data_IF_042742543869
#
_entry.id   IF_042742543869
#
_cell.length_a   1.000
_cell.length_b   1.000
_cell.length_c   1.000
_cell.angle_alpha   90.00
_cell.angle_beta   90.00
_cell.angle_gamma   90.00
#
_symmetry.space_group_name_H-M   'P 1'
#
loop_
_entity.id
_entity.type
_entity.pdbx_description
1 polymer ?
#
# COMPACT_ATOMS: atom_id res chain seq x y z
N UNK A 1 -13.00 -7.90 -0.46
CA UNK A 1 -11.15 -8.15 -0.91
C UNK A 1 -10.67 -7.60 0.17
N UNK A 2 -9.25 -7.47 0.15
CA UNK A 2 -8.27 -7.17 1.32
C UNK A 2 -7.48 -5.79 0.56
N UNK A 3 -7.51 -4.74 1.55
CA UNK A 3 -6.67 -3.94 0.88
C UNK A 3 -5.21 -3.49 1.83
N UNK A 4 -4.04 -3.33 1.19
CA UNK A 4 -2.94 -3.70 2.17
C UNK A 4 -2.07 -2.30 1.79
N UNK A 5 -2.31 -1.42 2.95
CA UNK A 5 -1.62 -0.18 3.11
C UNK A 5 -0.01 -0.58 3.99
N UNK A 6 0.92 0.83 3.31
CA UNK A 6 2.08 0.95 4.17
C UNK A 6 1.66 1.94 5.46
N UNK A 7 2.32 1.56 6.10
CA UNK A 7 2.34 1.61 7.60
C UNK A 7 3.13 3.43 7.86
N UNK A 8 3.04 4.48 7.47
CA UNK A 8 2.93 5.69 7.43
C UNK A 8 1.92 6.33 8.15
N UNK A 9 2.47 7.05 9.30
CA UNK A 9 1.34 8.09 10.13
C UNK A 9 0.60 8.89 9.29
N UNK A 10 0.60 9.39 8.11
CA UNK A 10 -0.20 10.27 7.25
C UNK A 10 -1.19 9.17 6.68
N UNK A 11 -1.05 7.84 6.48
CA UNK A 11 -2.58 6.57 5.90
C UNK A 11 -3.07 6.52 7.09
N UNK A 12 -2.96 6.25 8.65
CA UNK A 12 -3.43 5.71 9.40
C UNK A 12 -4.10 6.82 10.27
N UNK A 13 -5.73 7.10 9.30
CA UNK A 13 -6.27 7.73 9.80
C UNK A 13 -7.82 6.76 9.33
N UNK A 14 -9.07 7.14 10.59
CA UNK A 14 -9.93 6.81 10.58
C UNK A 14 -10.64 7.15 9.35
N UNK A 15 -10.60 8.16 8.63
CA UNK A 15 -11.15 8.35 7.21
C UNK A 15 -10.97 7.69 6.02
N UNK A 16 -9.97 6.76 6.15
CA UNK A 16 -9.44 6.00 5.47
C UNK A 16 -10.19 4.41 5.50
N UNK A 17 -9.82 4.28 6.78
CA UNK A 17 -10.52 2.99 7.33
C UNK A 17 -12.10 3.04 7.16
N UNK A 18 -12.47 3.96 7.35
CA UNK A 18 -14.18 4.10 7.06
C UNK A 18 -14.42 3.79 5.47
N UNK A 19 -13.48 4.75 5.02
CA UNK A 19 -13.79 4.68 3.04
C UNK A 19 -13.92 3.57 2.81
N UNK A 20 -13.09 2.52 2.95
CA UNK A 20 -12.59 1.45 2.61
C UNK A 20 -13.73 0.57 3.21
N UNK A 21 -14.25 0.76 4.41
CA UNK A 21 -15.05 -0.56 5.09
C UNK A 21 -16.73 -0.13 4.58
N UNK A 22 -17.11 0.90 4.23
CA UNK A 22 -17.75 1.63 3.54
C UNK A 22 -18.10 1.17 2.14
N UNK A 23 -17.27 0.56 1.68
CA UNK A 23 -17.29 -0.01 0.53
C UNK A 23 -17.34 -1.63 0.49
N UNK A 24 -17.19 -2.45 1.15
CA UNK A 24 -17.05 -3.57 1.81
C UNK A 24 -16.17 -4.62 2.10
N UNK A 25 -15.11 -3.86 2.08
CA UNK A 25 -13.81 -3.88 2.30
C UNK A 25 -12.81 -4.20 3.87
N UNK A 26 -12.17 -5.04 3.52
CA UNK A 26 -11.12 -4.97 4.43
C UNK A 26 -9.78 -3.92 4.44
N UNK A 27 -9.01 -3.29 5.80
CA UNK A 27 -8.00 -2.47 5.66
C UNK A 27 -7.06 -3.32 6.74
N UNK A 28 -6.28 -3.75 6.31
CA UNK A 28 -4.59 -4.44 6.92
C UNK A 28 -3.44 -3.13 6.67
N UNK A 29 -2.54 -2.51 7.33
CA UNK A 29 -1.87 -1.92 7.72
C UNK A 29 -0.30 -2.99 7.58
N UNK A 30 0.59 -2.75 6.83
CA UNK A 30 1.42 -3.50 6.75
C UNK A 30 2.80 -3.17 8.63
N UNK A 31 3.22 -4.28 8.82
CA UNK A 31 4.01 -3.77 10.38
C UNK A 31 5.39 -2.46 9.88
N UNK A 32 5.53 -1.81 10.61
CA UNK A 32 6.68 -1.17 10.67
C UNK A 32 8.17 -1.61 9.87
N UNK A 33 8.27 -0.44 9.19
CA UNK A 33 10.26 -1.09 8.32
C UNK A 33 9.82 -2.54 7.53
N UNK A 34 8.72 -2.82 7.21
CA UNK A 34 8.31 -4.10 6.95
C UNK A 34 8.52 -4.35 4.70
N UNK A 35 9.45 -3.49 4.57
CA UNK A 35 9.42 -3.00 3.25
C UNK A 35 9.77 -4.55 1.79
N UNK A 36 9.97 -5.58 2.98
CA UNK A 36 9.95 -6.64 2.06
C UNK A 36 8.25 -7.37 1.84
N UNK A 37 7.37 -7.16 2.95
CA UNK A 37 6.25 -7.52 2.31
C UNK A 37 5.03 -6.70 1.77
N UNK A 38 5.65 -5.01 1.16
CA UNK A 38 5.02 -4.40 0.27
C UNK A 38 5.37 -4.95 -0.93
N UNK A 39 3.96 -5.51 -1.96
CA UNK A 39 3.92 -6.00 -3.02
C UNK A 39 4.45 -4.49 -4.12
N UNK A 40 4.06 -3.70 -3.87
CA UNK A 40 4.05 -2.86 -4.84
C UNK A 40 6.01 -2.58 -5.33
N UNK A 41 6.34 -2.97 -4.48
CA UNK A 41 8.12 -2.95 -4.40
C UNK A 41 8.72 -3.25 -6.13
N UNK A 42 8.22 -4.95 -6.63
CA UNK A 42 8.48 -5.46 -7.56
C UNK A 42 7.90 -4.28 -8.68
N UNK A 43 6.76 -3.34 -8.72
CA UNK A 43 5.94 -3.47 -9.73
C UNK A 43 6.80 -1.76 -9.90
N UNK A 44 7.40 -1.14 -8.69
CA UNK A 44 7.97 0.03 -8.56
C UNK A 44 9.45 -0.58 -9.41
N UNK A 45 9.95 -1.26 -9.33
CA UNK A 45 11.30 -1.71 -9.78
C UNK A 45 11.51 -2.19 -11.63
N UNK A 46 10.05 -2.56 -11.77
CA UNK A 46 9.95 -2.60 -13.40
C UNK A 46 9.49 -1.68 -14.17
N UNK A 47 8.57 -0.37 -13.22
CA UNK A 47 8.94 0.95 -13.58
C UNK A 47 9.85 2.09 -13.98
N UNK A 48 10.99 1.37 -12.50
CA UNK A 48 11.91 2.51 -12.53
C UNK A 48 12.70 2.03 -13.93
N UNK A 49 13.18 0.47 -14.08
CA UNK A 49 14.31 0.07 -15.00
C UNK A 49 13.49 0.42 -16.41
N UNK A 50 12.08 0.65 -16.40
CA UNK A 50 11.59 1.32 -18.03
C UNK A 50 11.62 2.61 -18.19
N UNK A 51 11.89 3.50 -16.69
CA UNK A 51 11.99 4.49 -17.16
C UNK A 51 13.44 5.25 -17.71
N UNK A 52 14.19 4.28 -17.00
CA UNK A 52 15.70 4.31 -17.00
C UNK A 52 16.07 3.81 -18.99
N UNK A 53 14.94 3.29 -19.32
CA UNK A 53 15.48 2.60 -20.85
C UNK A 53 14.81 3.65 -22.06
N UNK A 54 14.48 4.54 -21.83
CA UNK A 54 13.16 5.46 -22.05
C UNK A 54 13.83 6.75 -22.45
#
# INVERSE_FOLDING_TARGET
MVVILDNISIYINNSITEAVEATGHIIYYLSLYSPDYNPIKLTFLVLKAWIKQN
#
